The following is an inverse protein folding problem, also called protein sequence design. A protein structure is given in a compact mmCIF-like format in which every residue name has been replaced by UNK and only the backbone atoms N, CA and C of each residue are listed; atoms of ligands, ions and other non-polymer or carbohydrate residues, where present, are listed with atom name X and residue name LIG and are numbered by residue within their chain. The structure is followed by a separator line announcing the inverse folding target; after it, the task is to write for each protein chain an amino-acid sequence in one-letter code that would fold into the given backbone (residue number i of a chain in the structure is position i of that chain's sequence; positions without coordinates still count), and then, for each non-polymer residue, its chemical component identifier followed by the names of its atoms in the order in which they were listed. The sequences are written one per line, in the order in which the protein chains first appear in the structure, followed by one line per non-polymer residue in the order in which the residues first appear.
data_IF_566549476370
#
_entry.id   IF_566549476370
#
_cell.length_a   1.000
_cell.length_b   1.000
_cell.length_c   1.000
_cell.angle_alpha   90.00
_cell.angle_beta   90.00
_cell.angle_gamma   90.00
#
_symmetry.space_group_name_H-M   'P 1'
#
loop_
_entity.id
_entity.type
_entity.pdbx_description
1 polymer ?
#
# COMPACT_ATOMS: atom_id res chain seq x y z
N UNK A 1 -17.75 1.22 13.39
CA UNK A 1 -18.00 1.37 11.52
C UNK A 1 -17.15 2.81 11.54
N UNK A 2 -16.17 3.63 12.24
CA UNK A 2 -15.35 4.39 11.50
C UNK A 2 -13.61 4.21 11.41
N UNK A 3 -13.77 2.76 11.42
CA UNK A 3 -12.12 1.95 10.75
C UNK A 3 -12.19 1.58 9.26
N UNK A 4 -13.00 2.07 8.79
CA UNK A 4 -12.70 1.65 6.90
C UNK A 4 -11.16 2.07 6.72
N UNK A 5 -10.58 1.16 6.83
CA UNK A 5 -9.72 0.61 6.48
C UNK A 5 -8.54 1.02 4.85
N UNK A 6 -9.79 2.10 4.73
CA UNK A 6 -9.36 2.41 3.16
C UNK A 6 -8.16 3.96 3.66
N UNK A 7 -6.96 3.27 3.31
CA UNK A 7 -5.58 4.00 3.51
C UNK A 7 -5.97 5.21 3.13
N UNK A 8 -4.66 6.11 3.96
CA UNK A 8 -4.55 7.20 3.62
C UNK A 8 -5.01 8.10 2.28
N UNK A 9 -5.54 9.41 2.40
CA UNK A 9 -5.91 9.75 1.44
C UNK A 9 -5.12 10.04 0.08
N UNK A 10 -3.85 10.05 0.66
CA UNK A 10 -2.21 10.29 -0.46
C UNK A 10 -2.29 8.71 -1.16
N UNK A 11 -2.61 7.37 -0.67
CA UNK A 11 -2.67 6.33 -1.62
C UNK A 11 -3.71 6.48 -2.14
N UNK A 12 -4.74 7.21 -2.03
CA UNK A 12 -5.63 7.15 -3.41
C UNK A 12 -5.38 8.00 -4.33
N UNK A 13 -4.70 8.58 -4.37
CA UNK A 13 -4.25 9.64 -5.60
C UNK A 13 -3.04 8.59 -6.05
N UNK A 14 -2.33 8.07 -5.63
CA UNK A 14 -1.34 6.96 -6.27
C UNK A 14 -2.31 5.35 -6.98
N UNK A 15 -3.50 6.21 -6.57
CA UNK A 15 -4.08 4.57 -7.17
C UNK A 15 -4.96 5.16 -8.17
N UNK A 16 -5.06 6.50 -8.46
CA UNK A 16 -5.65 7.40 -9.61
C UNK A 16 -4.75 7.54 -10.33
N UNK A 17 -3.35 8.14 -10.00
CA UNK A 17 -2.03 8.05 -10.80
C UNK A 17 -1.52 6.94 -11.88
N UNK A 18 -1.21 5.63 -10.81
CA UNK A 18 -1.58 4.09 -11.52
C UNK A 18 -2.53 3.60 -12.52
N UNK A 19 -3.59 3.85 -12.13
CA UNK A 19 -4.92 3.99 -13.15
C UNK A 19 -4.66 4.72 -14.57
N UNK A 20 -4.72 5.33 -14.33
CA UNK A 20 -4.40 6.37 -15.44
C UNK A 20 -3.00 6.62 -16.16
N UNK A 21 -1.75 6.42 -15.65
CA UNK A 21 -0.69 5.76 -16.55
C UNK A 21 -0.80 4.44 -17.16
N UNK A 22 -1.62 3.31 -16.79
CA UNK A 22 -1.81 1.85 -17.25
C UNK A 22 -3.00 2.33 -18.47
N UNK A 23 -3.63 3.31 -17.92
CA UNK A 23 -4.97 3.21 -18.72
C UNK A 23 -4.11 4.53 -20.14
N UNK A 24 -3.28 4.80 -20.43
CA UNK A 24 -2.51 5.55 -21.35
C UNK A 24 -1.57 4.99 -22.00
N UNK A 25 -0.78 3.31 -21.54
CA UNK A 25 -0.52 2.98 -22.09
C UNK A 25 -1.23 1.76 -22.40
N UNK A 26 -2.14 1.40 -21.88
CA UNK A 26 -3.40 0.80 -22.72
C UNK A 26 -4.12 1.42 -24.44
N UNK A 27 -4.22 2.65 -24.06
CA UNK A 27 -4.79 3.36 -25.45
C UNK A 27 -3.59 3.09 -26.11
N UNK A 28 -2.30 3.27 -26.02
CA UNK A 28 -1.63 3.50 -27.08
C UNK A 28 -0.89 1.78 -27.68
N UNK A 29 -2.03 1.15 -27.07
CA UNK A 29 -1.76 -0.36 -27.28
C UNK A 29 -0.15 -1.09 -27.01
N UNK A 30 0.46 -0.37 -26.53
CA UNK A 30 2.17 -1.22 -26.19
C UNK A 30 1.89 -2.36 -25.66
N UNK A 31 1.11 -2.86 -24.64
CA UNK A 31 0.91 -4.39 -24.38
C UNK A 31 0.74 -5.49 -25.77
N UNK A 32 0.42 -4.73 -26.89
CA UNK A 32 0.48 -5.77 -28.03
C UNK A 32 1.44 -5.30 -28.99
N UNK A 33 1.94 -3.89 -28.84
CA UNK A 33 3.03 -3.76 -30.27
C UNK A 33 4.94 -3.65 -29.26
N UNK A 34 4.97 -3.51 -28.42
CA UNK A 34 5.64 -3.38 -27.60
C UNK A 34 5.69 -4.48 -26.61
N UNK A 35 5.41 -5.26 -26.33
CA UNK A 35 4.76 -6.01 -25.03
C UNK A 35 6.49 -6.09 -23.98
N UNK A 36 7.35 -6.31 -24.13
CA UNK A 36 8.95 -6.47 -23.06
C UNK A 36 8.53 -5.03 -22.99
N UNK A 37 8.70 -3.64 -23.42
CA UNK A 37 8.64 -2.42 -22.92
C UNK A 37 7.34 -2.23 -21.80
N UNK A 38 6.25 -2.78 -22.57
CA UNK A 38 5.35 -2.98 -21.52
C UNK A 38 5.61 -3.61 -19.90
N UNK A 39 5.89 -4.79 -20.51
CA UNK A 39 6.48 -5.62 -19.18
C UNK A 39 6.81 -4.75 -18.28
N UNK A 40 8.26 -4.15 -18.42
CA UNK A 40 9.43 -3.31 -17.79
C UNK A 40 8.49 -1.97 -17.33
N UNK A 41 7.75 -1.44 -17.72
CA UNK A 41 7.14 0.11 -17.41
C UNK A 41 5.89 -0.66 -16.60
N UNK A 42 5.24 -1.98 -16.34
CA UNK A 42 4.64 -2.11 -15.25
C UNK A 42 5.32 -2.27 -13.77
N UNK A 43 6.61 -3.24 -14.08
CA UNK A 43 7.27 -3.33 -13.12
C UNK A 43 8.11 -2.32 -12.88
N UNK A 44 8.42 -1.15 -13.24
CA UNK A 44 8.93 0.00 -12.99
C UNK A 44 7.82 0.98 -12.00
N UNK A 45 6.75 0.97 -12.36
CA UNK A 45 5.72 1.50 -12.01
C UNK A 45 5.43 0.83 -10.51
N UNK A 46 5.00 -0.48 -10.43
CA UNK A 46 4.84 -1.35 -9.06
C UNK A 46 5.99 -1.12 -8.04
N UNK A 47 6.91 -0.88 -8.32
CA UNK A 47 8.19 -0.95 -7.62
C UNK A 47 8.57 0.84 -7.41
N UNK A 48 7.78 2.10 -7.69
CA UNK A 48 7.80 3.03 -7.63
C UNK A 48 6.78 3.07 -6.53
N UNK A 49 5.52 2.65 -6.77
CA UNK A 49 4.81 2.18 -5.92
C UNK A 49 4.92 1.62 -4.30
N UNK A 50 5.34 0.60 -4.67
CA UNK A 50 6.05 -0.05 -3.59
C UNK A 50 6.99 1.43 -2.73
N UNK A 51 8.03 1.66 -2.98
CA UNK A 51 8.80 2.38 -2.16
C UNK A 51 8.57 3.95 -1.80
N UNK A 52 6.96 4.44 -2.74
CA UNK A 52 6.27 5.20 -2.27
C UNK A 52 5.69 5.20 -0.74
N UNK A 53 5.15 3.67 -1.13
CA UNK A 53 4.22 3.88 0.25
C UNK A 53 5.58 3.39 1.45
N UNK A 54 6.40 2.85 1.40
CA UNK A 54 7.44 2.33 2.24
C UNK A 54 8.04 3.70 3.51
N UNK A 55 8.22 4.42 1.86
CA UNK A 55 8.66 6.34 2.08
C UNK A 55 6.97 7.22 3.16
N UNK A 56 6.10 7.09 2.48
CA UNK A 56 5.17 7.68 3.26
C UNK A 56 4.66 7.10 4.49
N UNK A 57 4.61 5.72 4.96
CA UNK A 57 3.92 5.22 6.09
C UNK A 57 5.14 5.53 6.95
N UNK A 58 4.34 6.14 8.34
CA UNK A 58 4.97 5.92 9.46
C UNK A 58 5.19 4.77 9.89
N UNK A 59 6.66 4.87 10.89
CA UNK A 59 7.37 3.13 11.64
C UNK A 59 5.81 3.33 12.27
N UNK A 60 5.14 4.09 13.35
CA UNK A 60 4.10 4.25 14.12
C UNK A 60 2.88 3.69 13.55
N UNK A 61 2.59 3.39 12.40
CA UNK A 61 1.44 3.48 11.98
C UNK A 61 1.29 2.21 11.87
N UNK A 62 0.12 1.77 12.11
CA UNK A 62 -0.55 0.45 12.47
C UNK A 62 -1.04 -0.20 11.26
N UNK A 63 -0.06 -1.10 10.46
CA UNK A 63 -0.62 -1.69 8.91
C UNK A 63 -1.97 -2.79 9.10
N UNK A 64 -1.96 -3.10 10.29
CA UNK A 64 -2.70 -4.52 9.73
C UNK A 64 -3.21 -5.31 11.51
N UNK A 65 -2.12 -4.98 12.44
CA UNK A 65 -2.53 -5.98 13.35
C UNK A 65 -3.07 -5.00 15.11
N UNK A 66 -3.43 -5.34 15.60
CA UNK A 66 -3.75 -4.69 17.29
C UNK A 66 -2.23 -4.86 17.92
N UNK A 67 -1.82 -3.84 18.44
CA UNK A 67 -0.70 -3.41 19.57
C UNK A 67 -0.21 -5.42 20.22
N UNK A 68 0.40 -5.46 20.09
CA UNK A 68 1.32 -6.63 20.55
C UNK A 68 1.09 -6.21 21.44
N UNK A 69 0.71 -6.79 22.89
CA UNK A 69 0.73 -6.65 24.20
C UNK A 69 2.10 -6.44 24.71
N UNK A 70 2.60 -5.42 24.88
CA UNK A 70 4.11 -5.12 25.42
C UNK A 70 4.12 -5.43 26.44
N UNK A 71 5.36 -6.46 26.70
CA UNK A 71 6.12 -7.09 27.65
C UNK A 71 5.64 -6.27 28.76
N UNK A 72 6.25 -5.07 29.09
CA UNK A 72 6.71 -3.98 29.68
C UNK A 72 5.37 -3.38 30.48
N UNK A 73 4.01 -3.61 30.11
CA UNK A 73 3.06 -2.87 30.44
C UNK A 73 2.36 -3.51 31.14
N UNK A 74 2.39 -3.39 32.34
CA UNK A 74 1.61 -4.15 33.46
C UNK A 74 -0.06 -4.16 33.56
N UNK A 75 -0.61 -3.76 32.56
CA UNK A 75 -1.93 -3.39 31.67
C UNK A 75 -2.11 -4.68 31.36
N UNK A 76 -1.18 -5.32 30.07
CA UNK A 76 -1.15 -6.58 29.00
C UNK A 76 -0.98 -7.59 30.07
N UNK A 77 -0.60 -7.87 31.30
CA UNK A 77 -0.34 -9.40 31.85
C UNK A 77 -1.79 -9.60 32.80
N UNK A 78 -2.53 -8.51 33.29
CA UNK A 78 -3.40 -8.77 34.30
C UNK A 78 -4.81 -9.34 33.48
N UNK A 79 -4.44 -9.45 32.08
CA UNK A 79 -5.49 -10.25 31.75
C UNK A 79 -5.59 -11.97 31.89
N UNK A 80 -5.64 -12.57 32.48
CA UNK A 80 -6.17 -13.97 32.78
C UNK A 80 -6.57 -14.23 34.14
N UNK A 81 -7.26 -14.75 34.97
CA UNK A 81 -8.40 -15.77 34.75
C UNK A 81 -9.75 -15.46 35.01
N UNK A 82 -10.41 -16.50 34.38
CA UNK A 82 -12.04 -16.97 34.18
C UNK A 82 -13.07 -16.04 33.50
#
# INVERSE_FOLDING_TARGET
MREVFLGKPWHWLMVAAAAGLLGLIGYFKVHVIHFNNFVWAVLAIGLLMVVLVLKTTRPDEQITRDPLPDPDDPASTMETPD
#
